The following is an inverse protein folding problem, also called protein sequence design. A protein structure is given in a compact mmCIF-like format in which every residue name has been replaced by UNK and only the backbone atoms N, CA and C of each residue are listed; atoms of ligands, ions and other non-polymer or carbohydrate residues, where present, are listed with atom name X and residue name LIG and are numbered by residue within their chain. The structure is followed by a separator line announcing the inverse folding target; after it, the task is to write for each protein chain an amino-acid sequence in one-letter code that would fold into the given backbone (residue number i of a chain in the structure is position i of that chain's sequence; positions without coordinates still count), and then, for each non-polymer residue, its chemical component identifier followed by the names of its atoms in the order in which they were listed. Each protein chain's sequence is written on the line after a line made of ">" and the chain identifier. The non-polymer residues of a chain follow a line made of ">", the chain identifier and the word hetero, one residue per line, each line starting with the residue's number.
data_IF_337766390558
#
_entry.id   IF_337766390558
#
_cell.length_a   1.000
_cell.length_b   1.000
_cell.length_c   1.000
_cell.angle_alpha   90.00
_cell.angle_beta   90.00
_cell.angle_gamma   90.00
#
_symmetry.space_group_name_H-M   'P 1'
#
loop_
_entity.id
_entity.type
_entity.pdbx_description
1 polymer ?
#
# COMPACT_ATOMS: atom_id res chain seq x y z
N UNK A 1 -0.16 -60.80 -3.39
CA UNK A 1 0.70 -59.73 -3.25
C UNK A 1 0.39 -58.72 -2.49
N UNK A 2 1.06 -59.11 -1.63
CA UNK A 2 0.19 -58.04 0.00
C UNK A 2 1.45 -57.13 0.32
N UNK A 3 1.13 -55.74 -0.20
CA UNK A 3 1.85 -54.41 0.19
C UNK A 3 2.05 -54.10 1.53
N UNK A 4 3.09 -54.15 1.98
CA UNK A 4 3.82 -53.74 3.49
C UNK A 4 3.55 -52.33 3.39
N UNK A 5 2.02 -51.30 4.25
CA UNK A 5 2.38 -50.56 4.21
C UNK A 5 3.53 -50.29 5.36
N UNK A 6 4.54 -49.05 5.02
CA UNK A 6 5.05 -48.70 6.44
C UNK A 6 4.10 -47.90 7.58
N UNK A 7 4.75 -48.66 8.76
CA UNK A 7 4.14 -48.10 10.03
C UNK A 7 4.66 -46.62 10.11
N UNK A 8 3.50 -45.27 10.71
CA UNK A 8 4.57 -44.58 10.87
C UNK A 8 5.29 -44.29 12.16
N UNK A 9 6.57 -44.02 11.64
CA UNK A 9 7.66 -43.70 13.21
C UNK A 9 7.15 -42.52 14.18
N UNK A 10 6.43 -43.51 15.24
CA UNK A 10 6.19 -42.75 16.34
C UNK A 10 7.49 -41.47 16.65
N UNK A 11 7.34 -40.03 16.60
CA UNK A 11 8.39 -39.48 16.75
C UNK A 11 8.42 -39.77 18.53
N UNK A 12 9.68 -39.74 18.89
CA UNK A 12 10.57 -40.36 19.95
C UNK A 12 9.85 -39.33 20.76
N UNK A 13 9.47 -39.02 22.34
CA UNK A 13 9.51 -38.56 23.62
C UNK A 13 10.57 -37.87 23.78
N UNK A 14 12.21 -38.49 23.37
CA UNK A 14 13.31 -37.37 23.59
C UNK A 14 12.44 -36.16 22.22
N UNK A 15 12.69 -36.83 20.81
CA UNK A 15 12.14 -35.75 19.98
C UNK A 15 11.43 -34.20 20.42
N UNK A 16 10.06 -34.85 21.42
CA UNK A 16 9.47 -34.04 21.63
C UNK A 16 9.87 -32.74 22.98
N UNK A 17 10.60 -33.53 24.04
CA UNK A 17 11.27 -32.25 25.16
C UNK A 17 12.32 -31.78 24.09
N UNK A 18 13.38 -32.53 23.38
CA UNK A 18 13.90 -31.58 22.40
C UNK A 18 13.54 -30.15 21.43
N UNK A 19 12.26 -30.39 21.63
CA UNK A 19 11.52 -29.15 20.47
C UNK A 19 10.72 -28.21 21.60
N UNK A 20 10.44 -29.12 22.60
CA UNK A 20 9.70 -28.54 23.91
C UNK A 20 11.04 -27.45 24.61
N UNK A 21 12.20 -27.77 24.94
CA UNK A 21 12.77 -27.24 25.41
C UNK A 21 13.73 -26.43 24.32
N UNK A 22 13.56 -26.08 22.98
CA UNK A 22 13.70 -25.36 21.79
C UNK A 22 12.76 -24.14 21.81
N UNK A 23 11.35 -24.62 21.79
CA UNK A 23 10.40 -23.73 22.00
C UNK A 23 10.36 -22.69 23.18
N UNK A 24 10.64 -23.55 24.53
CA UNK A 24 11.15 -22.65 25.67
C UNK A 24 12.19 -21.53 25.74
N UNK A 25 13.18 -22.03 25.39
CA UNK A 25 14.25 -21.13 24.72
C UNK A 25 14.05 -20.32 24.17
N UNK A 26 13.44 -20.74 22.99
CA UNK A 26 12.67 -19.52 21.80
C UNK A 26 11.95 -18.35 22.41
N UNK A 27 11.29 -18.68 23.57
CA UNK A 27 9.68 -18.45 24.08
C UNK A 27 10.89 -17.25 25.17
N UNK A 28 11.91 -17.44 25.67
CA UNK A 28 12.79 -16.79 26.38
C UNK A 28 13.50 -15.73 25.84
N UNK A 29 13.56 -15.82 24.66
CA UNK A 29 14.35 -14.46 24.10
C UNK A 29 13.39 -13.64 22.97
N UNK A 30 11.50 -13.74 23.36
CA UNK A 30 11.02 -12.71 22.89
C UNK A 30 10.94 -11.66 23.90
N UNK A 31 11.49 -10.29 23.05
CA UNK A 31 10.83 -9.14 23.40
C UNK A 31 9.91 -8.69 23.57
N UNK A 32 8.94 -7.85 24.98
CA UNK A 32 8.19 -8.13 25.07
C UNK A 32 7.71 -5.85 25.17
N UNK A 33 6.90 -5.43 25.42
CA UNK A 33 6.58 -3.73 25.29
C UNK A 33 6.74 -3.35 26.25
N UNK A 34 6.63 -2.21 27.47
CA UNK A 34 6.88 -1.74 28.26
C UNK A 34 5.10 -2.31 29.26
N UNK A 35 3.99 -2.50 28.09
CA UNK A 35 2.88 -3.06 28.78
C UNK A 35 3.17 -4.81 29.08
N UNK A 36 3.98 -5.36 28.70
CA UNK A 36 3.86 -7.04 28.44
C UNK A 36 3.47 -7.50 27.40
N UNK A 37 2.98 -6.83 26.56
CA UNK A 37 2.76 -7.48 25.30
C UNK A 37 3.65 -7.88 23.89
N UNK A 38 4.01 -9.01 23.59
CA UNK A 38 4.59 -9.52 22.70
C UNK A 38 4.68 -8.65 21.24
N UNK A 39 5.87 -8.26 21.12
CA UNK A 39 6.65 -7.28 19.90
C UNK A 39 6.36 -8.23 18.60
N UNK A 40 5.74 -8.44 17.29
CA UNK A 40 5.69 -9.32 16.24
C UNK A 40 5.65 -7.81 14.83
N UNK A 41 6.22 -8.05 14.51
CA UNK A 41 7.84 -8.79 14.62
C UNK A 41 8.68 -8.43 15.90
N UNK A 42 9.43 -9.21 15.78
CA UNK A 42 10.33 -9.00 16.89
C UNK A 42 12.15 -8.21 16.17
N UNK A 43 11.67 -6.72 17.30
CA UNK A 43 12.87 -5.67 16.90
C UNK A 43 14.22 -6.28 16.94
N UNK A 44 15.16 -6.12 15.88
CA UNK A 44 16.73 -6.51 15.69
C UNK A 44 17.30 -5.59 16.51
N UNK A 45 18.49 -6.10 16.83
CA UNK A 45 19.46 -5.04 17.68
C UNK A 45 19.79 -4.39 16.84
N UNK A 46 19.91 -3.93 15.08
CA UNK A 46 20.44 -3.11 14.35
C UNK A 46 19.65 -1.79 14.32
N UNK A 47 20.58 -0.94 14.44
CA UNK A 47 20.49 0.62 14.52
C UNK A 47 19.31 1.32 12.92
N UNK A 48 19.89 0.56 12.24
CA UNK A 48 19.27 0.47 10.94
C UNK A 48 17.55 -0.71 10.91
N UNK A 49 16.96 -1.06 11.68
CA UNK A 49 16.01 -1.53 11.63
C UNK A 49 14.78 -0.59 11.79
N UNK A 50 13.99 -0.59 10.20
CA UNK A 50 13.11 0.30 10.87
C UNK A 50 12.07 0.33 11.82
N UNK A 51 11.99 -0.79 12.50
CA UNK A 51 11.25 -0.71 14.24
C UNK A 51 11.51 -0.08 14.90
N UNK A 52 13.17 0.20 15.35
CA UNK A 52 13.58 0.58 16.17
C UNK A 52 13.41 2.32 16.05
N UNK A 53 12.84 2.97 14.80
CA UNK A 53 13.00 4.42 14.86
C UNK A 53 12.32 5.16 15.81
N UNK A 54 12.46 6.19 15.70
CA UNK A 54 11.70 7.36 16.89
C UNK A 54 10.53 7.35 16.28
N UNK A 55 9.08 7.71 16.80
CA UNK A 55 7.92 8.06 16.70
C UNK A 55 7.81 8.88 15.74
N UNK A 56 8.41 10.14 15.88
CA UNK A 56 8.07 11.08 14.81
C UNK A 56 9.06 10.83 13.54
N UNK A 57 9.84 9.90 13.37
CA UNK A 57 10.09 9.71 11.83
C UNK A 57 9.17 8.50 11.62
N UNK A 58 8.44 7.90 11.93
CA UNK A 58 7.49 6.70 11.38
C UNK A 58 6.38 7.41 11.35
N UNK A 59 5.78 8.56 11.97
CA UNK A 59 4.34 9.36 11.94
C UNK A 59 4.91 10.27 10.31
N UNK A 60 6.29 11.31 10.35
CA UNK A 60 6.69 11.97 9.11
C UNK A 60 6.54 10.86 7.97
N UNK A 61 7.06 9.59 7.48
CA UNK A 61 7.00 8.87 6.80
C UNK A 61 5.29 8.27 6.11
N UNK A 62 4.78 8.23 7.52
CA UNK A 62 3.78 7.79 7.38
C UNK A 62 2.32 9.08 6.35
N UNK A 63 2.69 10.21 7.21
CA UNK A 63 2.30 11.46 6.45
C UNK A 63 2.90 11.40 4.81
N UNK A 64 3.72 11.70 4.67
CA UNK A 64 3.98 11.49 3.49
C UNK A 64 3.50 10.75 2.70
N UNK A 65 3.63 9.17 2.63
CA UNK A 65 2.40 8.24 2.40
C UNK A 65 1.01 8.68 1.61
N UNK A 66 0.54 8.97 3.00
CA UNK A 66 -0.77 9.20 2.94
C UNK A 66 -1.04 10.89 1.64
N UNK A 67 -0.31 11.81 2.20
CA UNK A 67 -0.40 12.09 1.39
C UNK A 67 -0.60 12.46 -0.28
N UNK A 68 0.62 11.60 -0.36
CA UNK A 68 0.56 11.04 -1.81
C UNK A 68 -0.29 10.16 -2.39
N UNK A 69 -0.27 9.52 -1.62
CA UNK A 69 -2.07 8.69 -1.94
C UNK A 69 -3.30 10.07 -2.11
N UNK A 70 -3.23 10.71 -1.06
CA UNK A 70 -4.53 11.76 -1.21
C UNK A 70 -4.39 12.66 -2.27
N UNK A 71 -2.79 13.35 -3.12
CA UNK A 71 -3.01 14.00 -4.24
C UNK A 71 -3.13 13.09 -5.55
N UNK A 72 -2.82 11.51 -5.55
CA UNK A 72 -2.88 10.62 -6.48
C UNK A 72 -4.68 10.69 -6.55
N UNK A 73 -5.55 10.24 -5.73
CA UNK A 73 -6.82 9.77 -5.71
C UNK A 73 -7.71 11.25 -6.29
N UNK A 74 -6.84 12.26 -5.75
CA UNK A 74 -7.45 13.57 -5.97
C UNK A 74 -7.42 13.37 -7.81
N UNK A 75 -6.00 13.90 -8.21
CA UNK A 75 -5.93 14.06 -9.54
C UNK A 75 -6.88 12.38 -10.19
N UNK A 76 -6.95 11.36 -10.32
CA UNK A 76 -7.76 10.69 -10.88
C UNK A 76 -9.36 11.03 -10.84
N UNK A 77 -9.93 11.90 -10.07
CA UNK A 77 -11.70 11.67 -9.66
C UNK A 77 -12.00 12.96 -10.31
N UNK A 78 -10.85 14.24 -10.24
CA UNK A 78 -11.21 15.74 -10.56
C UNK A 78 -11.76 15.93 -11.54
N UNK A 79 -11.32 15.06 -12.60
CA UNK A 79 -11.97 15.16 -14.05
C UNK A 79 -13.17 14.36 -14.25
N UNK A 80 -13.67 13.65 -13.36
CA UNK A 80 -15.01 13.38 -13.37
C UNK A 80 -16.24 14.00 -13.31
N UNK A 81 -16.15 15.56 -13.03
CA UNK A 81 -16.69 16.35 -12.56
C UNK A 81 -17.24 17.70 -13.90
N UNK A 82 -15.95 17.21 -14.90
CA UNK A 82 -16.42 17.74 -16.08
C UNK A 82 -16.37 16.98 -17.38
N UNK A 83 -16.87 15.87 -16.98
CA UNK A 83 -17.14 14.97 -17.96
C UNK A 83 -18.78 15.94 -19.22
N UNK A 84 -19.56 16.52 -18.60
CA UNK A 84 -20.54 17.22 -19.60
C UNK A 84 -19.99 18.28 -20.28
N UNK A 85 -19.22 18.95 -19.56
CA UNK A 85 -18.48 20.03 -20.57
C UNK A 85 -17.65 19.75 -21.71
N UNK A 86 -17.13 18.49 -21.35
CA UNK A 86 -15.64 17.49 -22.40
C UNK A 86 -17.01 17.88 -23.33
N UNK A 87 -17.85 16.60 -23.39
CA UNK A 87 -18.94 16.02 -23.98
C UNK A 87 -19.16 16.86 -24.83
N UNK A 88 -19.63 17.68 -24.22
CA UNK A 88 -20.53 19.10 -25.02
C UNK A 88 -19.30 20.23 -25.62
N UNK A 89 -18.57 20.05 -25.57
CA UNK A 89 -17.22 21.55 -26.37
C UNK A 89 -16.26 20.02 -27.96
N UNK A 90 -16.58 19.16 -27.38
CA UNK A 90 -16.09 17.88 -28.64
C UNK A 90 -17.10 17.29 -29.25
N UNK A 91 -18.53 17.84 -29.12
CA UNK A 91 -19.60 16.92 -29.58
C UNK A 91 -19.83 15.82 -29.93
N UNK A 92 -19.28 15.06 -29.33
CA UNK A 92 -19.08 13.50 -28.87
C UNK A 92 -20.20 12.65 -27.94
N UNK A 93 -20.11 11.62 -28.21
CA UNK A 93 -21.37 10.29 -27.85
C UNK A 93 -20.26 10.25 -26.03
N UNK A 94 -21.56 10.45 -25.12
CA UNK A 94 -20.94 10.52 -23.48
C UNK A 94 -19.86 9.04 -22.97
N UNK A 95 -20.55 8.23 -24.09
CA UNK A 95 -20.01 6.71 -23.48
C UNK A 95 -18.31 7.01 -24.14
N UNK A 96 -18.12 7.56 -25.33
CA UNK A 96 -16.86 8.27 -25.96
C UNK A 96 -15.61 9.02 -24.49
N UNK A 97 -16.40 10.15 -24.46
CA UNK A 97 -15.98 10.83 -23.17
C UNK A 97 -15.52 9.86 -21.46
N UNK A 98 -16.36 9.08 -21.30
CA UNK A 98 -16.37 7.39 -20.73
C UNK A 98 -14.55 7.38 -20.53
N UNK A 99 -14.27 6.79 -21.80
CA UNK A 99 -12.87 6.21 -22.27
C UNK A 99 -11.87 6.83 -21.10
N UNK A 100 -11.91 8.61 -21.51
CA UNK A 100 -10.77 9.11 -20.39
C UNK A 100 -10.25 8.71 -18.98
N UNK A 101 -11.55 8.51 -18.31
CA UNK A 101 -11.27 7.82 -16.86
C UNK A 101 -11.27 6.42 -17.25
N UNK A 102 -12.09 5.79 -18.05
CA UNK A 102 -11.98 4.26 -18.10
C UNK A 102 -10.81 3.59 -18.28
N UNK A 103 -9.78 4.55 -19.57
CA UNK A 103 -8.31 3.86 -19.97
C UNK A 103 -7.43 3.87 -18.81
N UNK A 104 -7.12 5.21 -18.43
CA UNK A 104 -6.29 5.30 -17.19
C UNK A 104 -6.53 4.77 -15.56
N UNK A 105 -7.48 4.10 -15.81
CA UNK A 105 -8.21 3.19 -14.33
C UNK A 105 -7.85 1.50 -14.76
N UNK A 106 -8.08 1.47 -15.61
CA UNK A 106 -7.75 0.11 -16.58
C UNK A 106 -5.80 0.21 -16.36
N UNK A 107 -5.70 0.83 -17.52
CA UNK A 107 -3.82 0.96 -17.02
C UNK A 107 -2.87 1.20 -15.67
N UNK A 108 -4.21 1.89 -14.61
CA UNK A 108 -3.59 1.70 -13.38
C UNK A 108 -4.03 0.11 -12.85
N UNK A 109 -4.93 -0.59 -13.14
CA UNK A 109 -5.33 -2.20 -12.46
C UNK A 109 -3.94 -2.92 -13.14
N UNK A 110 -3.61 -2.70 -14.12
CA UNK A 110 -2.74 -3.96 -15.09
C UNK A 110 -1.11 -3.17 -14.42
N UNK A 111 -1.38 -2.15 -14.52
CA UNK A 111 0.28 -1.40 -13.27
C UNK A 111 0.56 -2.04 -11.75
N UNK A 112 -0.62 -2.05 -11.41
CA UNK A 112 -0.27 -2.11 -10.03
C UNK A 112 0.18 -3.63 -9.08
N UNK A 113 0.01 -4.53 -10.40
CA UNK A 113 0.32 -5.71 -10.14
C UNK A 113 1.37 -6.28 -10.74
N UNK A 114 2.24 -4.83 -11.46
CA UNK A 114 3.86 -4.96 -11.77
C UNK A 114 4.39 -4.39 -10.58
N UNK A 115 3.45 -3.18 -10.02
CA UNK A 115 4.68 -2.45 -8.69
C UNK A 115 3.72 -3.71 -7.54
N UNK A 116 3.46 -4.46 -7.28
CA UNK A 116 3.88 -5.51 -6.21
C UNK A 116 5.20 -5.95 -6.78
N UNK A 117 4.97 -6.68 -7.56
CA UNK A 117 6.03 -7.80 -8.07
C UNK A 117 7.54 -7.05 -7.83
N UNK A 118 7.99 -5.45 -8.52
CA UNK A 118 8.95 -4.96 -8.39
C UNK A 118 9.14 -4.51 -7.10
N UNK A 119 8.43 -4.03 -6.29
CA UNK A 119 8.13 -3.81 -4.56
C UNK A 119 8.53 -4.87 -3.86
N UNK A 120 8.15 -6.16 -4.13
CA UNK A 120 9.00 -7.05 -3.74
C UNK A 120 10.50 -7.67 -4.17
N UNK A 121 10.63 -6.97 -5.30
CA UNK A 121 11.95 -7.68 -5.58
C UNK A 121 13.64 -6.69 -5.66
N UNK A 122 12.83 -5.54 -5.89
CA UNK A 122 13.68 -4.50 -5.64
C UNK A 122 13.45 -3.44 -4.82
N UNK A 123 12.84 -3.71 -3.73
CA UNK A 123 12.55 -2.59 -2.61
C UNK A 123 11.76 -1.61 -2.84
N UNK A 124 11.11 -1.07 -1.89
CA UNK A 124 10.10 -0.04 -2.23
C UNK A 124 10.00 1.38 -2.32
N UNK A 125 12.44 1.75 -2.25
CA UNK A 125 12.65 2.65 -2.41
C UNK A 125 12.71 3.22 -3.84
N UNK A 126 13.27 2.25 -4.75
CA UNK A 126 13.02 2.45 -5.98
C UNK A 126 11.82 2.74 -7.25
N UNK A 127 10.85 2.53 -6.30
CA UNK A 127 8.86 2.63 -6.90
C UNK A 127 8.97 3.75 -6.79
N UNK A 128 9.35 4.78 -5.60
CA UNK A 128 8.78 6.06 -5.67
C UNK A 128 9.56 6.79 -6.07
N UNK A 129 11.27 6.33 -6.90
CA UNK A 129 11.73 7.45 -7.37
C UNK A 129 11.29 7.17 -9.37
N UNK A 130 11.00 5.55 -9.49
CA UNK A 130 11.09 5.67 -10.80
C UNK A 130 9.29 6.21 -11.14
N UNK A 131 8.26 6.30 -10.04
CA UNK A 131 7.05 7.03 -10.43
C UNK A 131 7.09 8.53 -10.44
N UNK A 132 8.44 9.87 -10.26
CA UNK A 132 8.29 11.13 -10.22
C UNK A 132 8.97 10.91 -11.30
N UNK A 133 9.80 9.91 -12.04
CA UNK A 133 10.45 10.78 -13.18
C UNK A 133 8.97 10.33 -14.52
N UNK A 134 7.90 9.59 -14.12
CA UNK A 134 7.29 9.92 -15.15
C UNK A 134 6.30 10.38 -15.30
N UNK A 135 6.74 11.29 -14.78
CA UNK A 135 5.01 12.85 -14.84
C UNK A 135 5.34 13.52 -15.96
N UNK A 136 5.25 13.02 -16.66
CA UNK A 136 5.16 13.95 -18.60
C UNK A 136 3.82 13.46 -19.25
N UNK A 137 2.89 12.67 -19.09
CA UNK A 137 1.21 12.38 -19.66
C UNK A 137 0.84 11.88 -18.37
N UNK A 138 -1.05 12.05 -18.49
CA UNK A 138 -1.93 11.90 -17.45
C UNK A 138 -1.79 10.38 -17.49
N UNK A 139 -1.74 9.44 -18.24
CA UNK A 139 -1.93 8.16 -18.52
C UNK A 139 -0.73 7.51 -17.45
N UNK A 140 0.59 8.07 -17.62
CA UNK A 140 2.06 7.94 -17.54
C UNK A 140 1.94 8.29 -15.80
N UNK A 141 1.02 9.27 -15.10
CA UNK A 141 0.87 9.78 -14.38
C UNK A 141 -0.01 9.01 -13.54
N UNK A 142 -1.22 8.02 -14.12
CA UNK A 142 -2.15 7.05 -13.46
C UNK A 142 -0.82 5.87 -12.97
N UNK A 143 -0.27 6.17 -13.75
CA UNK A 143 1.01 4.47 -13.58
C UNK A 143 1.66 4.59 -12.76
N UNK A 144 2.25 5.97 -12.69
CA UNK A 144 3.04 6.50 -10.68
C UNK A 144 2.09 6.42 -9.89
N UNK A 145 0.96 6.63 -9.78
CA UNK A 145 -0.11 7.26 -8.69
C UNK A 145 -0.27 5.52 -8.66
N UNK A 146 -0.29 4.35 -8.83
CA UNK A 146 -0.34 3.21 -8.30
C UNK A 146 0.37 2.55 -7.67
N UNK A 147 1.60 3.25 -7.45
CA UNK A 147 3.05 2.55 -7.06
C UNK A 147 2.66 3.22 -4.74
N UNK A 148 2.19 4.12 -4.42
CA UNK A 148 2.05 4.38 -3.20
C UNK A 148 0.80 3.62 -2.86
N UNK A 149 -0.25 3.68 -3.36
CA UNK A 149 -1.39 2.53 -3.43
C UNK A 149 -1.26 1.01 -2.60
N UNK A 150 -0.13 0.44 -3.69
CA UNK A 150 -0.02 -0.86 -3.75
C UNK A 150 1.42 -1.54 -2.22
N UNK A 151 2.24 -0.06 -2.43
CA UNK A 151 3.63 -0.17 -1.45
C UNK A 151 3.24 0.68 -0.16
N UNK A 152 2.02 1.51 0.06
CA UNK A 152 1.85 1.96 1.40
C UNK A 152 1.52 1.15 2.61
N UNK A 153 0.65 0.17 2.32
CA UNK A 153 0.40 -0.60 3.49
C UNK A 153 1.42 -1.75 3.38
N UNK A 154 2.20 -1.77 2.80
CA UNK A 154 3.60 -2.63 2.92
C UNK A 154 4.58 -2.18 3.61
N UNK A 155 4.71 -1.00 3.27
CA UNK A 155 5.49 0.23 4.11
C UNK A 155 5.10 0.50 5.59
N UNK A 156 4.16 -0.06 5.30
CA UNK A 156 3.41 0.36 7.20
C UNK A 156 3.89 -1.01 7.74
N UNK A 157 3.66 -1.94 7.26
CA UNK A 157 3.90 -3.25 7.58
C UNK A 157 5.22 -3.60 8.32
N UNK A 158 5.99 -2.85 7.28
CA UNK A 158 7.76 -3.09 7.52
C UNK A 158 8.15 -2.00 8.93
N UNK A 159 7.28 -1.18 8.80
CA UNK A 159 7.72 -0.03 9.92
C UNK A 159 7.14 -0.05 11.28
N UNK A 160 5.71 -0.72 11.43
CA UNK A 160 5.00 -0.73 12.62
C UNK A 160 4.66 -2.05 13.07
N UNK A 161 4.75 -1.95 14.07
CA UNK A 161 4.22 -3.48 14.96
C UNK A 161 2.94 -3.66 14.73
N UNK A 162 2.49 -4.35 14.86
CA UNK A 162 1.28 -5.89 14.57
C UNK A 162 0.36 -5.05 15.52
N UNK A 163 0.34 -4.46 17.15
CA UNK A 163 -0.52 -3.44 17.51
C UNK A 163 -1.15 -2.50 16.56
N UNK A 164 0.03 -1.33 16.12
CA UNK A 164 0.12 -0.36 15.26
C UNK A 164 -0.39 -0.31 14.28
N UNK A 165 -0.22 -1.43 13.42
CA UNK A 165 -0.47 -1.57 11.77
C UNK A 165 -1.64 -1.24 11.61
N UNK A 166 -2.59 -1.37 12.20
CA UNK A 166 -4.30 -0.95 11.93
C UNK A 166 -4.06 -0.08 12.12
N UNK A 167 -4.03 0.90 12.83
CA UNK A 167 -4.41 2.42 13.16
C UNK A 167 -3.77 3.16 11.96
N UNK A 168 -2.32 2.81 11.38
CA UNK A 168 -1.97 3.30 10.39
C UNK A 168 -2.24 2.75 8.90
N UNK A 169 -2.72 2.04 8.99
CA UNK A 169 -3.70 1.33 7.69
C UNK A 169 -4.39 2.73 7.52
N UNK A 170 -5.49 2.22 8.52
CA UNK A 170 -6.61 3.04 8.79
C UNK A 170 -6.88 4.98 8.09
N UNK A 171 -5.32 5.32 8.88
CA UNK A 171 -5.11 6.82 8.50
C UNK A 171 -5.16 6.77 7.18
N UNK A 172 -4.38 5.94 5.78
CA UNK A 172 -3.86 5.78 5.06
C UNK A 172 -5.04 5.92 4.35
N UNK A 173 -6.06 4.58 4.65
CA UNK A 173 -7.68 4.46 3.80
C UNK A 173 -8.20 6.04 3.96
N UNK A 174 -7.98 6.21 4.93
CA UNK A 174 -8.94 7.55 5.19
C UNK A 174 -8.84 8.78 4.46
N UNK A 175 -7.29 8.59 4.49
CA UNK A 175 -6.90 10.19 3.93
C UNK A 175 -7.43 9.41 2.06
N UNK A 176 -7.12 8.44 1.70
CA UNK A 176 -7.60 7.85 0.30
C UNK A 176 -8.95 7.89 0.35
N UNK A 177 -9.92 8.18 1.59
CA UNK A 177 -11.69 8.58 1.02
C UNK A 177 -11.86 9.77 0.93
N UNK A 178 -10.78 10.50 1.62
CA UNK A 178 -11.32 12.23 1.68
C UNK A 178 -10.29 12.33 0.31
N UNK A 179 -9.80 11.81 -0.27
CA UNK A 179 -9.24 12.44 -1.83
C UNK A 179 -9.94 12.06 -2.70
N UNK A 180 -11.06 10.82 -2.69
CA UNK A 180 -12.32 10.81 -3.08
C UNK A 180 -13.34 11.88 -3.33
N UNK A 181 -13.54 11.63 -2.14
CA UNK A 181 -14.56 13.35 -1.34
C UNK A 181 -14.61 14.19 -2.21
N UNK A 182 -13.25 15.03 -1.83
CA UNK A 182 -12.71 16.00 -1.65
C UNK A 182 -12.39 16.24 -3.82
N UNK A 183 -12.24 15.25 -4.50
CA UNK A 183 -11.67 15.65 -6.01
C UNK A 183 -12.88 16.10 -6.89
N UNK A 184 -14.04 15.42 -7.16
CA UNK A 184 -14.69 15.97 -7.81
C UNK A 184 -15.82 17.03 -7.21
N UNK A 185 -15.70 17.86 -5.61
CA UNK A 185 -15.82 19.03 -5.45
C UNK A 185 -15.13 19.89 -6.06
N UNK A 186 -13.82 19.74 -6.09
CA UNK A 186 -12.86 20.74 -6.49
C UNK A 186 -13.00 21.00 -7.84
N UNK A 187 -13.15 19.96 -8.68
CA UNK A 187 -13.25 19.44 -10.24
C UNK A 187 -14.50 20.36 -10.28
N UNK A 188 -15.73 20.45 -9.52
CA UNK A 188 -16.90 21.26 -9.90
C UNK A 188 -17.02 22.23 -10.03
N UNK A 189 -15.82 23.12 -8.88
CA UNK A 189 -16.00 24.49 -8.70
C UNK A 189 -15.39 25.05 -9.81
N UNK A 190 -14.21 24.20 -10.03
CA UNK A 190 -12.91 24.44 -11.16
C UNK A 190 -13.61 24.55 -12.18
N UNK A 191 -14.65 23.48 -12.99
CA UNK A 191 -15.34 23.47 -14.01
C UNK A 191 -16.51 24.42 -14.43
N UNK A 192 -16.90 25.06 -13.12
CA UNK A 192 -17.98 26.16 -13.41
C UNK A 192 -17.42 27.50 -13.70
N UNK A 193 -16.31 27.76 -12.48
CA UNK A 193 -15.58 29.08 -12.48
C UNK A 193 -14.36 29.26 -13.69
N UNK A 194 -14.07 28.29 -14.09
CA UNK A 194 -12.80 28.13 -14.93
C UNK A 194 -13.01 27.36 -15.95
N UNK A 195 -12.54 27.31 -17.25
CA UNK A 195 -13.01 26.71 -18.08
C UNK A 195 -12.03 25.22 -18.03
N UNK A 196 -12.59 23.65 -18.49
CA UNK A 196 -12.27 22.84 -17.61
C UNK A 196 -11.10 22.48 -17.62
N UNK A 197 -9.83 22.81 -18.36
CA UNK A 197 -8.44 22.61 -18.54
C UNK A 197 -7.69 23.08 -17.42
#
# INVERSE_FOLDING_TARGET
>A
MSAMNPKPEAISATQLEDVSDKMKASAENFRYDKHGHLLVPQPMDDANDPLNWSALRKVIIITVVAAWIFLGTLNMIIVASAFFAITDEFHNEFAVTTYLVGGPLFSYGVVSLVWVTAGNRFGVRLCFVSSAIVAGSRTLASMAFASPETLGPQVVADVFFLKDRAKSIAFITAMQAGGFAIGPLVGGFIATDLRWR
#
